data_IF_669108910185
#
_entry.id   IF_669108910185
#
_cell.length_a   1.000
_cell.length_b   1.000
_cell.length_c   1.000
_cell.angle_alpha   90.00
_cell.angle_beta   90.00
_cell.angle_gamma   90.00
#
_symmetry.space_group_name_H-M   'P 1'
#
loop_
_entity.id
_entity.type
_entity.pdbx_description
1 polymer ?
#
# COMPACT_ATOMS: atom_id res chain seq x y z
N UNK A 1 2.93 -19.69 -17.87
CA UNK A 1 2.43 -18.85 -17.39
C UNK A 1 2.11 -19.24 -16.04
N UNK A 2 2.57 -18.73 -14.51
CA UNK A 2 2.43 -19.22 -13.44
C UNK A 2 1.10 -18.66 -12.64
N UNK A 3 0.35 -19.88 -12.52
CA UNK A 3 -1.28 -18.97 -12.53
C UNK A 3 -1.09 -18.90 -11.28
N UNK A 4 -0.63 -19.44 -10.60
CA UNK A 4 -0.81 -18.84 -8.67
C UNK A 4 0.05 -17.88 -8.49
N UNK A 5 1.25 -17.27 -9.29
CA UNK A 5 1.55 -15.84 -9.17
C UNK A 5 0.73 -14.73 -9.58
N UNK A 6 0.04 -15.29 -10.37
CA UNK A 6 -1.30 -13.77 -11.19
C UNK A 6 -2.13 -13.70 -9.69
N UNK A 7 -2.46 -14.77 -9.17
CA UNK A 7 -3.18 -15.11 -7.79
C UNK A 7 -2.67 -14.18 -6.30
N UNK A 8 -1.53 -14.23 -6.17
CA UNK A 8 -0.68 -13.47 -5.87
C UNK A 8 -0.33 -11.94 -5.77
N UNK A 9 -0.11 -11.55 -7.31
CA UNK A 9 -0.03 -10.30 -7.78
C UNK A 9 -1.80 -10.08 -7.39
N UNK A 10 -2.82 -10.58 -7.54
CA UNK A 10 -4.22 -10.16 -7.75
C UNK A 10 -4.66 -9.37 -6.10
N UNK A 11 -3.81 -10.66 -5.35
CA UNK A 11 -4.55 -10.95 -4.09
C UNK A 11 -3.56 -9.65 -3.32
N UNK A 12 -2.48 -9.18 -3.80
CA UNK A 12 -1.72 -8.06 -3.01
C UNK A 12 -2.14 -6.93 -3.47
N UNK A 13 -2.73 -6.69 -4.66
CA UNK A 13 -2.83 -5.62 -4.97
C UNK A 13 -4.35 -5.32 -4.67
N UNK A 14 -5.46 -5.92 -3.89
CA UNK A 14 -6.58 -6.11 -3.45
C UNK A 14 -6.40 -5.94 -1.94
N UNK A 15 -5.51 -6.09 -1.32
CA UNK A 15 -4.83 -5.37 0.01
C UNK A 15 -4.38 -3.89 -0.13
N UNK A 16 -3.66 -4.21 -1.08
CA UNK A 16 -3.06 -2.72 -1.26
C UNK A 16 -4.53 -1.58 -1.59
N UNK A 17 -5.28 -1.99 -2.52
CA UNK A 17 -6.69 -0.86 -2.49
C UNK A 17 -7.27 -0.82 -1.42
N UNK A 18 -7.60 -1.97 -0.35
CA UNK A 18 -8.30 -1.71 0.26
C UNK A 18 -7.70 -0.92 1.81
N UNK A 19 -6.21 -1.06 1.41
CA UNK A 19 -5.88 -0.11 2.80
C UNK A 19 -5.76 1.55 2.07
N UNK A 20 -5.92 1.70 0.83
CA UNK A 20 -6.14 3.05 0.30
C UNK A 20 -7.26 3.64 0.63
N UNK A 21 -8.41 2.54 0.81
CA UNK A 21 -9.41 2.71 0.62
C UNK A 21 -9.95 3.57 2.38
N UNK A 22 -9.11 2.46 3.28
CA UNK A 22 -9.39 2.79 5.03
C UNK A 22 -8.54 4.47 4.93
N UNK A 23 -7.41 4.40 4.07
CA UNK A 23 -7.04 5.83 4.80
C UNK A 23 -7.83 6.89 4.10
N UNK A 24 -7.78 7.02 2.95
CA UNK A 24 -8.93 8.24 2.33
C UNK A 24 -10.24 8.10 3.06
N UNK A 25 -11.25 7.03 3.53
CA UNK A 25 -12.26 7.07 4.18
C UNK A 25 -11.51 7.73 5.89
N UNK A 26 -10.38 7.27 6.57
CA UNK A 26 -10.44 8.07 7.31
C UNK A 26 -10.07 9.61 7.31
N UNK A 27 -9.38 10.42 6.33
CA UNK A 27 -9.26 11.50 5.78
C UNK A 27 -10.11 11.80 5.36
N UNK A 28 -11.45 11.44 5.23
CA UNK A 28 -12.81 12.01 5.15
C UNK A 28 -13.33 11.92 6.23
N UNK A 29 -13.99 11.47 6.96
CA UNK A 29 -14.17 11.16 8.49
C UNK A 29 -13.77 12.57 9.47
N UNK A 30 -12.24 12.30 8.88
CA UNK A 30 -11.41 13.66 10.31
C UNK A 30 -11.37 15.39 9.23
N UNK A 31 -12.06 15.37 8.11
CA UNK A 31 -11.66 16.51 7.31
C UNK A 31 -12.27 17.60 8.33
N UNK A 32 -12.84 17.51 9.39
CA UNK A 32 -13.10 18.50 9.97
C UNK A 32 -12.91 18.75 11.47
N UNK A 33 -11.72 17.62 11.55
CA UNK A 33 -10.98 17.56 12.89
C UNK A 33 -10.13 18.27 13.69
N UNK A 34 -10.38 19.72 13.79
CA UNK A 34 -9.34 21.07 14.44
C UNK A 34 -8.62 20.73 15.41
N UNK A 35 -9.00 19.06 16.29
CA UNK A 35 -7.79 18.91 17.62
C UNK A 35 -7.95 17.29 17.62
N UNK A 36 -6.92 16.27 17.61
CA UNK A 36 -6.30 15.41 18.14
C UNK A 36 -6.25 15.24 19.08
N UNK A 37 -5.83 14.07 19.77
CA UNK A 37 -5.30 13.72 21.23
C UNK A 37 -3.89 14.57 21.54
N UNK A 38 -2.75 15.23 20.30
CA UNK A 38 -2.08 15.63 20.29
C UNK A 38 -2.04 16.92 20.33
N UNK A 39 -2.98 17.79 20.60
CA UNK A 39 -3.75 19.01 20.42
C UNK A 39 -3.50 19.71 18.94
N UNK A 40 -3.18 19.15 18.21
CA UNK A 40 -2.88 19.27 16.57
C UNK A 40 -4.25 18.97 16.25
N UNK A 41 -4.65 19.97 14.57
CA UNK A 41 -5.11 19.57 13.65
C UNK A 41 -5.12 18.60 13.26
N UNK A 42 -5.86 17.14 12.43
CA UNK A 42 -5.43 15.82 11.89
C UNK A 42 -4.73 16.22 10.81
N UNK A 43 -3.49 15.42 10.77
CA UNK A 43 -3.19 15.70 8.92
C UNK A 43 -3.48 14.54 8.21
N UNK A 44 -3.55 14.83 6.87
CA UNK A 44 -3.59 13.96 5.53
C UNK A 44 -3.08 13.56 5.86
N UNK A 45 -3.70 11.83 5.13
CA UNK A 45 -2.55 10.77 5.28
C UNK A 45 -2.98 10.33 3.93
N UNK A 46 -1.37 9.65 3.53
CA UNK A 46 -1.39 9.09 2.29
C UNK A 46 -0.77 7.64 2.06
N UNK A 47 -1.27 6.88 1.38
CA UNK A 47 -0.57 5.41 0.92
C UNK A 47 0.59 5.43 0.14
N UNK A 48 1.59 5.09 0.51
CA UNK A 48 2.96 5.20 -0.86
C UNK A 48 2.92 3.52 -1.12
N UNK A 49 3.00 3.04 -1.96
CA UNK A 49 3.05 1.85 -2.44
C UNK A 49 4.33 1.93 -3.27
N UNK A 50 4.89 0.36 -2.93
CA UNK A 50 6.08 -0.19 -3.85
C UNK A 50 5.64 -1.28 -4.36
N UNK A 51 6.57 -1.79 -5.30
CA UNK A 51 6.31 -2.64 -5.88
C UNK A 51 7.13 -4.01 -5.20
N UNK A 52 6.34 -5.12 -4.81
CA UNK A 52 6.92 -6.21 -3.99
C UNK A 52 8.24 -6.42 -4.19
N UNK A 53 8.76 -6.73 -3.44
CA UNK A 53 10.44 -7.71 -3.98
C UNK A 53 9.92 -9.07 -4.33
N UNK A 54 10.40 -9.97 -5.64
CA UNK A 54 10.02 -11.29 -6.08
C UNK A 54 10.62 -11.87 -4.56
N UNK A 55 9.82 -12.83 -3.98
CA UNK A 55 10.30 -13.95 -3.13
C UNK A 55 10.56 -14.65 -3.76
N UNK A 56 11.78 -14.79 -3.89
CA UNK A 56 12.74 -16.12 -4.11
C UNK A 56 12.88 -16.98 -3.04
N UNK A 57 13.12 -18.42 -3.24
CA UNK A 57 13.22 -19.18 -2.31
C UNK A 57 14.24 -18.83 -1.68
N UNK A 58 15.48 -18.44 -2.38
CA UNK A 58 16.62 -18.19 -2.47
C UNK A 58 16.96 -16.80 -1.08
N UNK A 59 16.00 -15.97 -1.06
CA UNK A 59 15.54 -15.19 -0.19
C UNK A 59 15.22 -15.15 1.06
N UNK A 60 13.91 -16.20 0.94
CA UNK A 60 13.42 -16.66 2.03
C UNK A 60 14.16 -17.57 3.13
N UNK A 61 15.35 -18.01 1.99
CA UNK A 61 16.39 -19.09 2.92
C UNK A 61 17.42 -18.36 3.30
N UNK A 62 17.77 -16.79 2.95
CA UNK A 62 19.21 -15.99 3.27
C UNK A 62 18.31 -15.48 4.56
N UNK A 63 17.21 -15.51 4.75
CA UNK A 63 16.73 -14.95 6.06
C UNK A 63 16.56 -15.35 7.22
N UNK A 64 16.67 -17.33 6.98
CA UNK A 64 16.84 -18.36 7.85
C UNK A 64 18.23 -18.76 8.25
N UNK A 65 19.14 -18.23 7.70
CA UNK A 65 21.06 -18.57 7.74
C UNK A 65 21.36 -17.47 9.03
N UNK A 66 21.76 -18.50 9.85
CA UNK A 66 23.03 -18.44 10.83
C UNK A 66 23.48 -16.20 10.53
N UNK A 67 23.38 -15.73 11.66
CA UNK A 67 23.98 -14.06 11.87
C UNK A 67 25.35 -14.12 11.25
N UNK A 68 26.33 -15.06 11.54
CA UNK A 68 27.13 -15.50 11.03
C UNK A 68 27.19 -15.01 9.61
N UNK A 69 26.45 -16.15 8.83
CA UNK A 69 26.55 -16.16 7.05
C UNK A 69 26.33 -14.86 6.69
N UNK A 70 24.98 -14.54 7.52
CA UNK A 70 24.86 -13.02 7.21
C UNK A 70 25.66 -12.31 6.37
N UNK A 71 26.73 -12.19 7.90
CA UNK A 71 27.73 -11.08 7.42
C UNK A 71 28.63 -10.95 7.11
N UNK A 72 29.00 -12.74 6.22
CA UNK A 72 30.27 -12.98 5.24
C UNK A 72 29.37 -12.70 3.79
N UNK A 73 27.68 -12.89 3.53
CA UNK A 73 26.96 -12.34 2.71
C UNK A 73 27.13 -11.09 2.23
N UNK A 74 26.93 -10.06 2.96
CA UNK A 74 26.89 -8.89 2.84
C UNK A 74 28.60 -8.41 2.71
N UNK A 75 29.37 -8.80 3.64
CA UNK A 75 30.66 -8.55 2.78
C UNK A 75 31.36 -8.76 1.35
N UNK A 76 30.81 -9.77 0.98
CA UNK A 76 30.54 -10.21 -0.35
C UNK A 76 30.01 -9.76 -1.83
N UNK A 77 29.23 -8.83 -1.02
CA UNK A 77 28.21 -8.00 -1.82
C UNK A 77 28.72 -6.61 -2.38
N UNK A 78 29.29 -6.41 -0.91
CA UNK A 78 30.08 -5.12 -1.36
C UNK A 78 31.38 -4.85 -2.51
N UNK A 79 32.01 -6.27 -3.08
CA UNK A 79 32.88 -6.02 -3.79
C UNK A 79 32.33 -6.53 -5.12
N UNK A 80 31.24 -6.72 -5.10
CA UNK A 80 30.69 -7.07 -6.98
C UNK A 80 29.36 -6.60 -7.22
N UNK A 81 29.60 -5.88 -8.06
CA UNK A 81 27.79 -6.01 -8.89
C UNK A 81 27.43 -7.29 -8.91
N UNK A 82 26.48 -6.82 -8.22
CA UNK A 82 25.43 -7.94 -7.85
C UNK A 82 24.98 -8.61 -9.55
N UNK A 83 26.02 -9.56 -10.40
CA UNK A 83 24.90 -10.39 -11.54
C UNK A 83 24.33 -11.55 -10.43
N UNK A 84 22.80 -10.85 -10.85
CA UNK A 84 21.63 -12.14 -10.72
C UNK A 84 21.53 -12.62 -11.52
N UNK A 85 22.20 -14.47 -11.43
CA UNK A 85 22.32 -15.12 -12.39
C UNK A 85 20.95 -15.47 -12.50
N UNK A 86 20.60 -15.52 -13.37
CA UNK A 86 18.79 -16.53 -13.37
C UNK A 86 18.90 -17.69 -13.43
N UNK A 87 18.75 -18.20 -12.40
CA UNK A 87 18.83 -19.65 -12.94
C UNK A 87 17.77 -20.53 -13.96
N UNK A 88 18.33 -21.18 -14.33
CA UNK A 88 17.46 -21.67 -15.61
C UNK A 88 16.00 -22.51 -15.48
N UNK A 89 15.21 -21.99 -15.79
CA UNK A 89 13.84 -22.23 -15.27
C UNK A 89 12.79 -21.71 -14.34
N UNK A 90 13.27 -20.62 -13.03
CA UNK A 90 12.64 -19.62 -12.42
C UNK A 90 11.88 -18.44 -13.46
N UNK A 91 10.66 -18.85 -13.53
CA UNK A 91 9.98 -17.97 -14.57
C UNK A 91 10.31 -16.68 -13.50
N UNK A 92 10.38 -15.71 -14.08
CA UNK A 92 10.21 -14.05 -13.04
C UNK A 92 8.86 -13.96 -13.20
N UNK A 93 8.71 -14.60 -11.62
CA UNK A 93 7.17 -13.81 -10.84
C UNK A 93 7.27 -12.27 -11.08
N UNK A 94 6.40 -12.07 -11.51
CA UNK A 94 6.17 -10.40 -11.72
C UNK A 94 5.87 -10.06 -10.32
N UNK A 95 6.85 -8.68 -9.51
CA UNK A 95 6.45 -8.69 -8.11
C UNK A 95 4.84 -8.13 -7.84
N UNK A 96 4.17 -8.72 -6.80
CA UNK A 96 2.99 -7.76 -6.57
C UNK A 96 3.42 -6.34 -6.31
N UNK A 97 2.00 -5.56 -5.55
CA UNK A 97 2.40 -4.54 -5.07
C UNK A 97 1.81 -4.55 -3.24
N UNK A 98 2.68 -3.92 -2.60
CA UNK A 98 3.14 -3.59 -1.28
C UNK A 98 2.85 -2.24 -0.86
N UNK A 99 2.13 -2.46 0.64
CA UNK A 99 2.20 -0.72 1.25
C UNK A 99 3.31 -0.90 1.79
N UNK A 100 3.93 0.05 1.55
CA UNK A 100 5.44 0.44 1.99
C UNK A 100 5.02 1.66 3.03
N UNK A 101 4.17 2.33 3.04
CA UNK A 101 4.21 3.25 4.37
C UNK A 101 2.64 3.68 3.96
N UNK A 102 2.33 4.43 5.40
CA UNK A 102 0.89 5.19 5.03
C UNK A 102 1.80 6.22 5.88
N UNK A 103 1.76 7.57 5.43
CA UNK A 103 2.62 8.61 5.58
C UNK A 103 2.02 10.37 5.73
N UNK A 104 2.02 10.83 6.84
CA UNK A 104 1.38 11.67 6.93
C UNK A 104 1.75 13.19 6.35
N UNK A 105 0.70 14.20 5.64
CA UNK A 105 1.01 15.24 4.91
C UNK A 105 1.72 16.36 6.16
N UNK A 106 2.84 16.91 5.95
CA UNK A 106 3.44 18.32 6.54
C UNK A 106 2.96 19.41 6.02
N UNK A 107 1.97 19.38 4.93
CA UNK A 107 0.94 20.78 4.30
C UNK A 107 0.69 21.81 6.04
N UNK A 108 0.92 22.86 5.69
CA UNK A 108 0.25 23.51 7.50
C UNK A 108 -1.48 23.52 7.29
N UNK A 109 -1.64 23.58 8.25
CA UNK A 109 -3.34 23.64 8.10
C UNK A 109 -4.12 24.92 7.80
N UNK A 110 -5.57 24.60 7.91
CA UNK A 110 -6.23 25.48 7.00
C UNK A 110 -6.66 26.55 7.86
N UNK A 111 -6.42 27.90 8.20
CA UNK A 111 -6.88 28.58 9.07
C UNK A 111 -8.21 29.33 8.72
N UNK A 112 -9.59 29.16 9.35
CA UNK A 112 -10.82 29.83 8.94
C UNK A 112 -11.13 30.79 10.37
N UNK A 113 -11.39 31.78 10.12
CA UNK A 113 -12.05 32.43 11.24
C UNK A 113 -13.53 32.28 11.56
N UNK A 114 -13.86 31.75 12.92
CA UNK A 114 -14.86 31.31 13.22
C UNK A 114 -14.72 31.66 15.10
N UNK A 115 -15.09 32.51 15.33
CA UNK A 115 -15.05 32.93 16.65
C UNK A 115 -16.08 32.20 17.75
N UNK A 116 -17.05 31.57 17.18
CA UNK A 116 -18.02 30.51 17.87
C UNK A 116 -17.14 29.67 18.46
N UNK A 117 -16.34 28.48 17.52
CA UNK A 117 -15.67 27.07 17.62
C UNK A 117 -14.93 27.28 19.00
N UNK A 118 -15.29 26.37 19.82
CA UNK A 118 -14.70 26.26 21.08
C UNK A 118 -12.87 26.14 20.81
N UNK A 119 -12.02 25.77 19.83
CA UNK A 119 -10.73 25.51 19.82
C UNK A 119 -10.71 26.79 18.72
N UNK A 120 -11.33 28.05 19.10
CA UNK A 120 -10.85 28.96 18.10
C UNK A 120 -9.81 29.72 19.28
N UNK A 121 -8.66 30.60 18.29
CA UNK A 121 -7.23 31.04 18.87
C UNK A 121 -7.83 32.27 19.45
N UNK A 122 -7.00 33.56 20.41
CA UNK A 122 -7.47 34.88 20.65
C UNK A 122 -7.75 35.94 19.74
N UNK A 123 -7.50 35.41 18.67
CA UNK A 123 -7.83 36.02 17.47
C UNK A 123 -8.90 35.64 16.68
N UNK A 124 -10.01 34.66 17.41
CA UNK A 124 -11.00 34.21 16.47
C UNK A 124 -10.63 33.16 15.28
N UNK A 125 -9.39 32.65 14.61
CA UNK A 125 -9.46 31.57 13.91
C UNK A 125 -8.88 30.17 14.11
N UNK A 126 -9.52 29.20 13.51
CA UNK A 126 -9.62 27.97 14.13
C UNK A 126 -9.03 26.98 12.97
N UNK A 127 -7.67 26.53 13.12
CA UNK A 127 -6.84 25.73 12.13
C UNK A 127 -7.74 24.23 11.75
N UNK A 128 -7.90 23.83 11.40
CA UNK A 128 -8.50 22.96 9.98
C UNK A 128 -7.33 21.98 8.83
N UNK A 129 -7.72 20.68 9.19
CA UNK A 129 -7.08 20.07 8.46
C UNK A 129 -7.38 20.39 6.61
N UNK A 130 -5.91 20.50 5.94
CA UNK A 130 -5.62 20.86 4.44
C UNK A 130 -6.36 19.20 3.66
N UNK A 131 -7.92 19.08 4.02
CA UNK A 131 -8.62 17.96 3.28
C UNK A 131 -9.66 18.69 2.73
N UNK A 132 -9.76 18.90 1.23
CA UNK A 132 -11.09 18.37 0.39
C UNK A 132 -11.74 16.73 -0.07
N UNK A 133 -12.94 17.01 0.81
CA UNK A 133 -13.84 15.78 0.99
C UNK A 133 -14.16 15.47 -0.61
N UNK A 134 -14.07 16.58 -1.29
CA UNK A 134 -14.59 15.98 -3.10
C UNK A 134 -13.75 15.27 -3.71
N UNK A 135 -12.03 15.44 -3.20
CA UNK A 135 -11.10 15.21 -3.90
C UNK A 135 -10.81 13.46 -2.97
N UNK A 136 -11.05 13.24 -1.58
CA UNK A 136 -11.38 11.96 -1.10
C UNK A 136 -12.25 11.15 -1.62
N UNK A 137 -13.22 11.73 -1.80
CA UNK A 137 -14.59 10.83 -2.03
C UNK A 137 -14.29 10.47 -3.99
N UNK A 138 -13.48 11.25 -4.48
CA UNK A 138 -13.45 10.75 -5.63
C UNK A 138 -12.04 9.95 -5.90
N UNK A 139 -11.28 9.92 -4.97
CA UNK A 139 -9.87 9.32 -5.04
C UNK A 139 -10.52 7.33 -4.23
N UNK A 140 -11.37 7.09 -2.97
CA UNK A 140 -12.42 6.20 -2.97
C UNK A 140 -13.26 5.41 -3.62
N UNK A 141 -13.64 6.18 -4.85
CA UNK A 141 -14.55 5.98 -5.85
C UNK A 141 -12.63 4.82 -6.61
N UNK A 142 -12.27 5.72 -6.91
CA UNK A 142 -10.97 4.99 -7.64
C UNK A 142 -10.75 3.74 -7.41
N UNK A 143 -10.59 4.01 -5.96
CA UNK A 143 -10.00 2.95 -4.97
C UNK A 143 -10.92 1.43 -4.96
N UNK A 144 -12.09 1.89 -4.89
CA UNK A 144 -12.83 0.64 -4.81
C UNK A 144 -13.23 0.24 -6.14
N UNK A 145 -13.14 1.13 -6.96
CA UNK A 145 -13.46 0.73 -8.57
C UNK A 145 -11.86 -0.63 -8.99
N UNK A 146 -10.86 0.18 -8.58
CA UNK A 146 -9.78 -0.60 -8.96
C UNK A 146 -9.82 -2.47 -7.99
N UNK A 147 -9.90 -2.28 -6.74
CA UNK A 147 -10.54 -3.16 -6.02
C UNK A 147 -11.38 -4.16 -6.53
N UNK A 148 -12.32 -4.09 -7.45
CA UNK A 148 -13.42 -4.44 -8.18
C UNK A 148 -13.33 -5.12 -9.31
N UNK A 149 -12.25 -4.80 -9.90
CA UNK A 149 -11.44 -4.97 -11.30
C UNK A 149 -10.66 -5.73 -10.93
N UNK A 150 -9.59 -6.03 -9.55
CA UNK A 150 -8.53 -7.25 -9.16
C UNK A 150 -9.78 -8.13 -8.76
N UNK A 151 -10.84 -8.40 -8.00
CA UNK A 151 -11.94 -8.94 -7.75
C UNK A 151 -11.96 -10.17 -8.83
N UNK A 152 -12.73 -9.05 -9.67
CA UNK A 152 -12.77 -9.96 -11.32
C UNK A 152 -11.75 -11.17 -12.04
N UNK A 153 -10.68 -10.14 -11.92
CA UNK A 153 -9.58 -11.16 -12.36
C UNK A 153 -9.21 -12.45 -10.89
N UNK A 154 -9.50 -12.42 -10.29
CA UNK A 154 -9.15 -13.51 -9.31
C UNK A 154 -10.43 -14.20 -9.38
N UNK A 155 -11.26 -13.96 -9.49
CA UNK A 155 -12.81 -14.97 -10.30
C UNK A 155 -12.58 -15.85 -11.51
N UNK A 156 -11.99 -14.85 -12.94
CA UNK A 156 -11.39 -15.31 -14.01
C UNK A 156 -10.16 -16.51 -13.82
N UNK A 157 -9.43 -16.32 -12.69
CA UNK A 157 -8.34 -16.88 -12.42
C UNK A 157 -8.88 -18.42 -12.00
N UNK A 158 -9.50 -18.50 -11.23
CA UNK A 158 -10.72 -19.25 -10.30
C UNK A 158 -11.11 -20.35 -11.63
N UNK A 159 -11.79 -19.25 -12.62
CA UNK A 159 -12.63 -20.11 -13.50
C UNK A 159 -11.54 -20.64 -14.50
N UNK A 160 -10.86 -20.32 -14.97
CA UNK A 160 -9.55 -20.76 -15.65
C UNK A 160 -8.97 -22.39 -15.09
N UNK A 161 -8.61 -22.49 -13.43
CA UNK A 161 -8.50 -23.50 -12.50
C UNK A 161 -9.59 -24.71 -12.94
N UNK A 162 -10.93 -24.20 -12.72
CA UNK A 162 -11.58 -25.49 -12.70
C UNK A 162 -12.10 -25.56 -14.43
N UNK A 163 -12.20 -25.04 -15.55
CA UNK A 163 -12.11 -24.98 -16.36
C UNK A 163 -10.36 -26.43 -17.04
N UNK A 164 -9.16 -25.88 -16.28
CA UNK A 164 -8.28 -27.07 -16.61
C UNK A 164 -8.71 -28.50 -15.55
N UNK A 165 -9.22 -28.01 -15.00
CA UNK A 165 -9.20 -29.60 -13.65
C UNK A 165 -10.84 -30.60 -14.69
N UNK A 166 -11.34 -30.19 -15.24
CA UNK A 166 -12.79 -30.33 -15.88
C UNK A 166 -12.01 -31.22 -17.27
N UNK A 167 -11.11 -30.19 -17.85
CA UNK A 167 -10.31 -31.17 -19.07
C UNK A 167 -9.03 -32.07 -18.57
N UNK A 168 -9.17 -32.70 -17.52
CA UNK A 168 -8.05 -33.49 -17.64
C UNK A 168 -8.86 -35.07 -16.56
N UNK A 169 -10.30 -34.45 -16.26
CA UNK A 169 -10.97 -35.81 -16.29
C UNK A 169 -11.68 -36.61 -16.70
#
# INVERSE_FOLDING_TARGET
>A
MNLFGMMDISSSALEAERMRAEVVAANMANAETTRTADGTPYHRQHVVFSAGSPQNFAGAMSTQLDPATQLAALQSAAASPTVVIPLPGASPVAPGVQVAAVVQDTAPPLRRYDPGHPDADAQGYVSYPDINPLTEMVDLMGATRSYGLNVSAVQAEKNMITASLDIVR
#
